data_IF_893937019704
#
_entry.id   IF_893937019704
#
_cell.length_a   1.000
_cell.length_b   1.000
_cell.length_c   1.000
_cell.angle_alpha   90.00
_cell.angle_beta   90.00
_cell.angle_gamma   90.00
#
_symmetry.space_group_name_H-M   'P 1'
#
loop_
_entity.id
_entity.type
_entity.pdbx_description
1 polymer ?
#
# COMPACT_ATOMS: atom_id res chain seq x y z
N UNK A 1 48.49 -33.74 15.24
CA UNK A 1 48.37 -32.70 14.77
C UNK A 1 46.36 -32.55 14.63
N UNK A 2 46.36 -32.28 16.03
CA UNK A 2 44.41 -32.57 15.98
C UNK A 2 43.72 -31.51 15.30
N UNK A 3 43.27 -31.68 14.53
CA UNK A 3 41.79 -31.03 14.03
C UNK A 3 40.96 -30.61 14.91
N UNK A 4 40.81 -29.29 15.40
CA UNK A 4 39.71 -28.62 16.05
C UNK A 4 38.30 -28.37 15.56
N UNK A 5 37.23 -29.65 15.31
CA UNK A 5 36.21 -29.75 14.77
C UNK A 5 35.58 -28.27 15.51
N UNK A 6 35.08 -26.79 14.95
CA UNK A 6 34.10 -26.20 15.62
C UNK A 6 32.94 -26.60 15.90
N UNK A 7 32.32 -26.97 16.47
CA UNK A 7 31.23 -27.35 16.90
C UNK A 7 30.16 -25.87 16.30
N UNK A 8 29.53 -26.27 15.24
CA UNK A 8 28.25 -25.40 15.19
C UNK A 8 27.34 -24.50 16.01
N UNK A 9 27.58 -23.70 17.05
CA UNK A 9 26.83 -23.49 17.43
C UNK A 9 25.12 -23.07 16.83
N UNK A 10 24.00 -23.97 16.63
CA UNK A 10 23.14 -24.38 16.13
C UNK A 10 22.34 -23.31 16.66
N UNK A 11 22.13 -22.14 15.59
CA UNK A 11 21.22 -20.73 16.06
C UNK A 11 20.00 -21.17 15.94
N UNK A 12 19.40 -20.99 17.09
CA UNK A 12 17.69 -21.06 17.89
C UNK A 12 16.77 -20.41 16.61
N UNK A 13 16.05 -21.20 15.87
CA UNK A 13 15.40 -20.92 15.19
C UNK A 13 13.79 -20.37 15.68
N UNK A 14 13.14 -19.04 15.97
CA UNK A 14 12.37 -18.23 16.33
C UNK A 14 10.98 -18.43 15.41
N UNK A 15 9.69 -18.96 15.71
CA UNK A 15 8.72 -18.44 14.91
C UNK A 15 7.95 -16.56 15.02
N UNK A 16 7.17 -16.35 14.43
CA UNK A 16 6.82 -15.04 14.96
C UNK A 16 5.97 -14.92 16.37
N UNK A 17 5.32 -16.19 16.35
CA UNK A 17 4.82 -15.88 17.76
C UNK A 17 5.94 -15.72 18.91
N UNK A 18 6.81 -17.00 18.61
CA UNK A 18 7.90 -17.04 19.35
C UNK A 18 8.77 -15.87 19.92
N UNK A 19 8.92 -14.70 18.46
CA UNK A 19 9.39 -13.40 18.75
C UNK A 19 8.44 -12.55 19.07
N UNK A 20 7.00 -12.62 18.96
CA UNK A 20 6.12 -11.59 19.75
C UNK A 20 5.90 -11.54 21.04
N UNK A 21 6.03 -12.67 21.53
CA UNK A 21 6.64 -13.01 23.52
C UNK A 21 7.30 -13.02 23.73
N UNK A 22 8.78 -11.86 23.02
CA UNK A 22 9.95 -11.34 23.50
C UNK A 22 9.63 -10.02 22.76
N UNK A 23 8.98 -9.51 23.92
CA UNK A 23 8.33 -7.93 23.82
C UNK A 23 9.48 -6.83 24.52
N UNK A 24 9.97 -7.24 25.65
CA UNK A 24 10.50 -6.71 26.41
C UNK A 24 9.74 -6.07 27.63
N UNK A 25 8.18 -7.11 27.79
CA UNK A 25 7.65 -6.30 28.67
C UNK A 25 7.35 -7.56 29.46
N UNK A 26 7.00 -7.20 31.13
CA UNK A 26 6.60 -8.39 32.36
C UNK A 26 7.80 -9.14 32.32
N UNK A 27 8.79 -8.36 32.48
CA UNK A 27 10.40 -8.90 32.71
C UNK A 27 10.84 -10.37 31.29
N UNK A 28 10.17 -10.10 30.31
CA UNK A 28 10.85 -10.79 29.41
C UNK A 28 11.92 -10.29 28.61
N UNK A 29 12.59 -11.21 27.73
CA UNK A 29 13.94 -10.51 26.83
C UNK A 29 12.84 -9.52 25.62
N UNK A 30 13.88 -8.71 25.29
CA UNK A 30 13.77 -7.88 24.25
C UNK A 30 14.10 -8.42 23.13
N UNK A 31 13.82 -8.87 22.00
CA UNK A 31 14.11 -9.13 20.70
C UNK A 31 13.23 -8.47 19.28
N UNK A 32 14.33 -8.34 18.60
CA UNK A 32 13.66 -7.84 17.41
C UNK A 32 14.61 -8.73 16.27
N UNK A 33 13.69 -8.66 15.22
CA UNK A 33 14.26 -9.39 13.73
C UNK A 33 14.39 -8.30 12.27
N UNK A 34 15.66 -8.84 11.89
CA UNK A 34 15.66 -8.30 10.78
C UNK A 34 16.55 -9.10 9.68
N UNK A 35 15.82 -9.17 8.15
CA UNK A 35 16.46 -10.06 7.68
C UNK A 35 16.74 -11.54 8.06
N UNK A 36 15.66 -12.07 8.66
CA UNK A 36 15.76 -13.20 8.83
C UNK A 36 16.46 -13.22 10.10
N UNK A 37 17.35 -12.62 10.45
CA UNK A 37 18.38 -12.48 11.85
C UNK A 37 17.19 -12.09 13.45
N UNK A 38 17.78 -12.68 14.19
CA UNK A 38 16.69 -11.88 15.46
C UNK A 38 18.03 -11.62 16.05
N UNK A 39 17.51 -10.61 16.76
CA UNK A 39 18.75 -9.78 17.31
C UNK A 39 18.24 -9.42 19.03
N UNK A 40 19.09 -9.66 20.44
CA UNK A 40 18.54 -9.27 21.48
C UNK A 40 19.20 -7.80 21.99
N UNK A 41 18.12 -7.33 21.73
CA UNK A 41 18.02 -5.80 22.49
C UNK A 41 17.74 -5.80 23.91
N UNK A 42 17.50 -6.23 24.72
CA UNK A 42 16.95 -6.26 26.59
C UNK A 42 18.05 -5.20 26.87
N UNK A 43 19.32 -5.44 26.92
CA UNK A 43 20.48 -4.78 27.25
C UNK A 43 20.37 -2.69 26.88
N UNK A 44 20.26 -2.56 25.62
CA UNK A 44 19.79 -1.78 24.65
C UNK A 44 19.31 -0.82 25.46
N UNK A 45 19.67 0.43 25.64
CA UNK A 45 18.79 1.58 26.52
C UNK A 45 18.06 2.13 25.74
N UNK A 46 17.96 2.45 24.05
CA UNK A 46 16.88 2.64 23.89
C UNK A 46 16.05 1.84 23.02
N UNK A 47 15.78 0.61 23.92
CA UNK A 47 15.03 -0.55 23.53
C UNK A 47 13.91 -0.57 25.18
N UNK A 48 13.99 0.30 26.08
CA UNK A 48 13.80 -0.06 27.34
C UNK A 48 12.34 -0.21 27.14
N UNK A 49 12.07 -1.08 28.04
CA UNK A 49 10.48 -1.78 28.54
C UNK A 49 10.13 -2.26 26.52
N UNK A 50 11.08 -2.65 25.58
CA UNK A 50 10.67 -3.10 24.67
C UNK A 50 10.34 -2.19 23.58
N UNK A 51 10.04 -0.43 23.85
CA UNK A 51 9.94 0.17 22.53
C UNK A 51 11.26 0.92 22.26
N UNK A 52 11.29 1.15 20.80
CA UNK A 52 12.24 2.19 20.38
C UNK A 52 11.57 3.71 19.93
N UNK A 53 11.93 4.45 20.19
CA UNK A 53 11.62 5.94 19.85
C UNK A 53 9.79 6.33 20.62
N UNK A 54 9.40 5.45 20.52
CA UNK A 54 8.13 5.59 21.00
C UNK A 54 7.24 4.78 19.65
N UNK A 55 8.03 4.06 19.06
CA UNK A 55 7.52 4.08 17.68
C UNK A 55 7.59 2.53 17.54
N UNK A 56 8.60 1.65 17.21
CA UNK A 56 9.16 0.57 17.37
C UNK A 56 8.87 -0.37 18.56
N UNK A 57 8.22 -1.61 18.49
CA UNK A 57 7.92 -2.61 19.76
C UNK A 57 9.11 -3.41 19.19
N UNK A 58 9.98 -3.90 20.10
CA UNK A 58 9.97 -5.34 20.15
C UNK A 58 8.98 -6.60 20.35
N UNK A 59 9.90 -7.50 20.19
CA UNK A 59 8.63 -8.92 19.61
C UNK A 59 8.46 -8.68 18.16
N UNK A 60 9.09 -7.59 17.10
CA UNK A 60 8.48 -7.88 15.23
C UNK A 60 9.78 -7.92 14.78
N UNK A 61 9.44 -8.00 13.35
CA UNK A 61 10.09 -7.94 12.70
C UNK A 61 10.37 -6.34 11.67
N UNK A 62 11.31 -6.14 11.91
CA UNK A 62 12.00 -4.40 11.57
C UNK A 62 12.34 -4.55 10.42
N UNK A 63 12.55 -5.79 9.42
CA UNK A 63 13.15 -5.61 8.19
C UNK A 63 13.17 -4.23 7.19
N UNK A 64 11.56 -3.58 7.28
CA UNK A 64 11.13 -2.86 6.50
C UNK A 64 11.23 -1.05 7.48
N UNK A 65 11.43 -0.99 8.34
CA UNK A 65 11.06 0.10 9.20
C UNK A 65 12.73 0.47 9.17
N UNK A 66 13.74 -0.35 9.22
CA UNK A 66 14.75 0.12 9.24
C UNK A 66 15.39 0.76 8.27
N UNK A 67 14.74 0.91 6.88
CA UNK A 67 15.02 1.58 5.67
C UNK A 67 14.86 2.60 6.06
N UNK A 68 13.91 3.18 6.48
CA UNK A 68 13.59 4.60 7.07
C UNK A 68 14.07 5.28 8.48
N UNK A 69 14.92 4.48 8.77
CA UNK A 69 16.03 4.53 9.98
C UNK A 69 16.73 5.78 9.97
N UNK A 70 16.81 7.00 10.80
CA UNK A 70 18.20 7.59 10.94
C UNK A 70 19.61 7.56 10.87
N UNK A 71 19.67 5.74 11.34
CA UNK A 71 20.97 5.34 11.18
C UNK A 71 21.17 4.10 10.09
N UNK A 72 21.86 3.67 9.66
CA UNK A 72 21.93 2.19 8.91
C UNK A 72 22.31 1.33 9.72
N UNK A 73 22.88 -0.17 8.90
CA UNK A 73 22.67 -1.31 9.27
C UNK A 73 23.80 -1.89 10.60
N UNK A 74 24.79 -0.62 10.77
CA UNK A 74 25.55 -0.72 11.72
C UNK A 74 25.52 -0.99 13.27
N UNK A 75 23.89 -0.57 13.80
CA UNK A 75 23.68 -0.40 14.82
C UNK A 75 23.54 -2.23 15.21
N UNK A 76 23.30 -2.96 13.82
CA UNK A 76 23.35 -4.39 14.62
C UNK A 76 24.48 -5.06 14.87
N UNK A 77 25.56 -4.57 14.67
CA UNK A 77 27.19 -5.40 14.96
C UNK A 77 27.39 -5.27 16.37
N UNK A 78 27.12 -4.46 16.72
CA UNK A 78 26.80 -4.23 18.61
C UNK A 78 26.10 -5.50 19.21
N UNK A 79 24.87 -5.73 18.66
CA UNK A 79 23.73 -6.80 19.15
C UNK A 79 24.35 -8.02 19.32
N UNK A 80 23.96 -8.96 20.38
CA UNK A 80 23.93 -9.94 19.88
C UNK A 80 22.75 -10.20 19.05
N UNK A 81 23.20 -11.50 18.07
CA UNK A 81 22.07 -12.01 17.62
C UNK A 81 22.00 -13.55 18.03
N UNK A 82 20.49 -13.99 18.73
CA UNK A 82 20.28 -15.08 19.31
C UNK A 82 19.21 -16.16 18.64
N UNK A 83 19.24 -15.93 17.31
CA UNK A 83 18.43 -17.10 16.87
C UNK A 83 18.60 -16.47 15.08
N UNK A 84 17.48 -17.30 14.41
CA UNK A 84 17.20 -16.81 12.62
C UNK A 84 15.60 -16.83 13.13
N UNK A 85 14.93 -16.16 12.42
CA UNK A 85 13.28 -16.17 12.19
C UNK A 85 13.15 -17.32 11.39
N UNK A 86 11.98 -18.03 11.93
CA UNK A 86 11.34 -18.99 11.01
C UNK A 86 10.59 -18.51 9.86
N UNK A 87 10.96 -18.16 8.78
CA UNK A 87 9.54 -17.60 7.70
C UNK A 87 8.62 -18.63 7.63
N UNK A 88 7.31 -18.44 7.90
CA UNK A 88 6.24 -18.82 7.98
C UNK A 88 6.22 -19.21 6.07
N UNK A 89 6.31 -19.84 5.72
CA UNK A 89 6.18 -19.85 4.03
C UNK A 89 4.40 -19.25 4.17
N UNK A 90 4.60 -18.62 3.57
CA UNK A 90 3.44 -17.26 3.07
C UNK A 90 2.68 -18.35 2.35
N UNK A 91 1.59 -18.23 1.52
CA UNK A 91 1.04 -19.19 1.15
C UNK A 91 1.76 -19.15 -0.04
N UNK A 92 2.33 -19.98 -0.80
CA UNK A 92 3.02 -20.47 -1.60
C UNK A 92 2.27 -20.46 -3.36
N UNK A 93 2.22 -19.04 -2.89
CA UNK A 93 1.78 -18.49 -4.67
C UNK A 93 2.77 -18.31 -5.78
N UNK A 94 3.09 -19.35 -5.62
CA UNK A 94 3.94 -19.58 -7.13
C UNK A 94 3.63 -17.79 -8.29
N UNK A 95 4.73 -17.32 -8.24
CA UNK A 95 4.77 -16.04 -8.73
C UNK A 95 4.81 -15.98 -10.31
N UNK A 96 3.94 -15.96 -11.18
CA UNK A 96 4.04 -16.51 -12.61
C UNK A 96 5.65 -15.65 -13.18
N UNK A 97 6.31 -16.46 -13.99
CA UNK A 97 7.37 -16.61 -14.92
C UNK A 97 7.49 -14.76 -15.17
N UNK A 98 6.50 -14.37 -15.81
CA UNK A 98 6.62 -13.09 -16.37
C UNK A 98 6.62 -12.16 -15.06
N UNK A 99 5.91 -12.28 -14.17
CA UNK A 99 5.99 -11.62 -12.87
C UNK A 99 7.53 -11.12 -12.21
N UNK A 100 7.65 -12.32 -12.15
CA UNK A 100 9.04 -12.70 -11.51
C UNK A 100 10.46 -11.99 -12.50
N UNK A 101 10.07 -12.23 -13.34
CA UNK A 101 11.11 -11.53 -14.76
C UNK A 101 11.07 -10.33 -15.09
N UNK A 102 9.75 -9.56 -14.74
CA UNK A 102 9.72 -8.06 -14.33
C UNK A 102 10.20 -7.45 -13.44
N UNK A 103 9.75 -8.06 -12.13
CA UNK A 103 10.64 -7.58 -11.36
C UNK A 103 12.08 -8.03 -10.59
N UNK A 104 12.64 -8.99 -11.03
CA UNK A 104 14.35 -8.65 -11.63
C UNK A 104 14.86 -7.71 -12.72
N UNK A 105 13.90 -7.43 -13.62
CA UNK A 105 14.62 -6.92 -15.08
C UNK A 105 14.87 -5.47 -14.69
N UNK A 106 13.66 -4.98 -13.66
CA UNK A 106 13.37 -3.68 -13.56
C UNK A 106 13.42 -3.07 -12.01
N UNK A 107 14.40 -2.78 -10.92
CA UNK A 107 14.20 -2.53 -10.25
C UNK A 107 13.11 -1.30 -8.94
N UNK A 108 12.19 -0.90 -10.41
CA UNK A 108 11.30 0.10 -10.12
C UNK A 108 9.85 -0.35 -9.67
N UNK A 109 10.41 -1.66 -9.99
CA UNK A 109 8.47 -2.51 -9.88
C UNK A 109 8.42 -3.28 -8.50
N UNK A 110 9.87 -2.99 -7.94
CA UNK A 110 9.93 -3.31 -6.49
C UNK A 110 9.70 -2.50 -5.30
N UNK A 111 9.84 -1.29 -5.98
CA UNK A 111 9.80 -0.17 -5.09
C UNK A 111 9.10 0.34 -5.05
N UNK A 112 7.64 -0.27 -4.41
CA UNK A 112 5.46 0.10 -4.39
C UNK A 112 5.61 0.88 -5.83
N UNK A 113 5.28 0.61 -6.82
CA UNK A 113 4.83 1.95 -7.70
C UNK A 113 3.25 2.37 -7.61
N UNK A 114 2.79 1.63 -7.01
CA UNK A 114 1.22 1.98 -6.91
C UNK A 114 0.97 3.43 -6.06
N UNK A 115 1.70 3.62 -4.84
CA UNK A 115 1.31 5.00 -4.27
C UNK A 115 1.68 6.37 -5.13
N UNK A 116 2.64 6.26 -6.35
CA UNK A 116 3.12 6.96 -7.29
C UNK A 116 1.93 7.20 -8.54
N UNK A 117 1.49 5.85 -9.02
CA UNK A 117 0.48 5.99 -9.81
C UNK A 117 -1.04 5.87 -9.63
N UNK A 118 -1.21 6.07 -7.90
CA UNK A 118 -2.68 6.57 -8.32
C UNK A 118 -2.82 7.88 -7.70
N UNK A 119 -1.87 8.67 -7.97
CA UNK A 119 -2.40 9.81 -7.95
C UNK A 119 -2.96 10.52 -9.12
N UNK A 120 -2.49 9.95 -10.56
CA UNK A 120 -3.12 10.61 -11.68
C UNK A 120 -4.46 10.07 -11.50
N UNK A 121 -5.29 8.78 -11.54
CA UNK A 121 -6.64 9.01 -11.86
C UNK A 121 -7.37 9.70 -10.55
N UNK A 122 -6.92 9.54 -9.45
CA UNK A 122 -7.43 10.85 -8.47
C UNK A 122 -7.88 11.73 -8.90
N UNK A 123 -6.53 12.49 -9.32
CA UNK A 123 -6.67 13.89 -9.33
C UNK A 123 -7.69 13.84 -10.76
N UNK A 124 -7.57 12.96 -11.82
CA UNK A 124 -8.66 13.08 -13.09
C UNK A 124 -10.02 12.82 -12.52
N UNK A 125 -10.41 11.79 -12.01
CA UNK A 125 -11.57 11.72 -11.47
C UNK A 125 -12.15 12.79 -10.49
N UNK A 126 -11.56 13.75 -10.11
CA UNK A 126 -11.71 14.54 -8.92
C UNK A 126 -12.16 15.78 -9.84
N UNK A 127 -11.29 16.14 -10.70
CA UNK A 127 -11.09 16.89 -11.69
C UNK A 127 -12.14 16.96 -12.32
N UNK A 128 -12.90 15.61 -13.02
CA UNK A 128 -14.34 15.64 -13.63
C UNK A 128 -15.49 16.15 -12.88
N UNK A 129 -16.10 15.75 -12.01
CA UNK A 129 -17.39 16.87 -11.27
C UNK A 129 -16.52 18.12 -11.19
N UNK A 130 -15.66 18.61 -10.84
CA UNK A 130 -15.09 20.05 -10.64
C UNK A 130 -15.59 20.92 -12.06
N UNK A 131 -15.31 20.07 -13.10
CA UNK A 131 -14.98 20.84 -14.36
C UNK A 131 -16.66 21.13 -14.66
N UNK A 132 -17.03 20.18 -14.92
CA UNK A 132 -18.37 19.75 -15.05
C UNK A 132 -19.30 20.44 -14.39
N UNK A 133 -19.48 20.84 -12.64
CA UNK A 133 -19.91 22.44 -12.18
C UNK A 133 -19.67 23.31 -12.37
N UNK A 134 -18.29 23.47 -12.84
CA UNK A 134 -18.11 25.00 -13.37
C UNK A 134 -18.76 25.23 -14.86
N UNK A 135 -18.77 24.54 -15.24
CA UNK A 135 -19.73 24.35 -16.55
C UNK A 135 -20.90 24.57 -16.45
N UNK A 136 -21.70 23.98 -15.55
CA UNK A 136 -23.17 24.52 -14.82
C UNK A 136 -23.19 25.60 -14.59
N UNK A 137 -22.41 26.33 -14.00
CA UNK A 137 -22.27 27.54 -13.22
C UNK A 137 -22.17 28.74 -14.24
N UNK A 138 -21.62 28.12 -15.05
CA UNK A 138 -20.32 29.29 -16.28
C UNK A 138 -21.07 29.31 -17.65
N UNK A 139 -21.87 28.25 -17.88
CA UNK A 139 -22.34 28.16 -19.57
C UNK A 139 -20.59 28.24 -20.27
N UNK A 140 -19.56 27.81 -19.48
CA UNK A 140 -18.64 27.96 -20.51
C UNK A 140 -17.52 27.02 -21.08
N UNK A 141 -18.17 26.56 -22.38
CA UNK A 141 -18.28 25.37 -23.20
C UNK A 141 -16.44 24.41 -22.71
N UNK A 142 -15.73 25.31 -22.68
CA UNK A 142 -14.08 25.13 -22.33
C UNK A 142 -14.02 23.68 -20.97
N UNK A 143 -15.09 24.00 -20.05
CA UNK A 143 -14.85 23.50 -18.99
C UNK A 143 -15.56 22.23 -18.96
N UNK A 144 -16.32 22.28 -19.52
CA UNK A 144 -17.13 20.87 -20.17
C UNK A 144 -16.21 20.04 -21.02
N UNK A 145 -15.80 20.32 -21.92
CA UNK A 145 -14.32 19.61 -22.73
C UNK A 145 -13.34 19.79 -22.11
N UNK A 146 -13.07 20.04 -21.01
CA UNK A 146 -11.81 19.63 -19.72
C UNK A 146 -12.29 18.61 -19.25
N UNK A 147 -13.40 18.31 -18.82
CA UNK A 147 -14.12 17.63 -18.03
C UNK A 147 -14.21 16.37 -18.43
N UNK A 148 -15.01 15.95 -19.70
CA UNK A 148 -14.23 14.84 -20.56
C UNK A 148 -12.65 14.43 -20.54
N UNK A 149 -11.91 14.94 -20.71
CA UNK A 149 -10.89 14.79 -21.14
C UNK A 149 -9.99 14.27 -19.47
N UNK A 150 -10.67 14.89 -18.93
CA UNK A 150 -10.60 14.37 -17.23
C UNK A 150 -10.90 12.88 -16.85
N UNK A 151 -12.27 12.43 -17.68
CA UNK A 151 -12.53 11.38 -17.13
C UNK A 151 -11.82 10.44 -18.38
N UNK A 152 -11.11 10.55 -19.38
CA UNK A 152 -10.82 10.25 -20.04
C UNK A 152 -9.74 9.84 -19.50
N UNK A 153 -8.85 10.54 -19.46
CA UNK A 153 -7.46 10.47 -18.20
C UNK A 153 -7.44 9.49 -17.17
N UNK A 154 -8.83 9.94 -16.02
CA UNK A 154 -9.07 9.26 -15.32
C UNK A 154 -8.97 8.00 -15.49
N UNK A 155 -9.84 7.25 -16.71
CA UNK A 155 -10.05 5.78 -17.05
C UNK A 155 -8.60 5.18 -17.12
N UNK A 156 -7.71 5.73 -18.21
CA UNK A 156 -7.06 5.42 -18.71
C UNK A 156 -5.36 4.89 -17.26
N UNK A 157 -5.79 5.77 -16.55
CA UNK A 157 -4.59 5.71 -15.30
C UNK A 157 -5.03 4.66 -14.30
N UNK A 158 -6.38 5.24 -14.49
CA UNK A 158 -6.95 3.83 -13.44
C UNK A 158 -6.35 2.17 -13.71
N UNK A 159 -6.86 2.13 -15.68
CA UNK A 159 -5.71 0.70 -15.42
C UNK A 159 -4.02 0.20 -14.83
N UNK A 160 -3.53 1.41 -15.02
CA UNK A 160 -2.34 1.31 -14.56
C UNK A 160 -2.37 1.33 -13.04
N UNK A 161 -3.16 2.28 -12.30
CA UNK A 161 -3.26 1.92 -10.83
C UNK A 161 -3.67 0.73 -10.31
N UNK A 162 -4.70 0.18 -10.93
CA UNK A 162 -5.27 -1.36 -10.69
C UNK A 162 -4.13 -2.12 -10.94
N UNK A 163 -3.43 -2.29 -12.06
CA UNK A 163 -2.21 -3.07 -12.05
C UNK A 163 -1.29 -3.11 -11.26
N UNK A 164 -0.82 -1.46 -11.03
CA UNK A 164 0.30 -1.79 -9.86
C UNK A 164 -0.34 -2.25 -8.74
N UNK A 165 -1.58 -1.91 -8.18
CA UNK A 165 -1.72 -2.19 -7.03
C UNK A 165 -1.99 -3.41 -6.66
N UNK A 166 -2.35 -4.13 -7.92
CA UNK A 166 -2.97 -5.84 -7.83
C UNK A 166 -0.89 -6.55 -7.36
N UNK A 167 -0.09 -5.68 -8.07
CA UNK A 167 1.37 -6.36 -8.25
C UNK A 167 1.75 -5.90 -6.74
N UNK A 168 1.66 -4.74 -6.13
CA UNK A 168 2.00 -4.62 -5.01
C UNK A 168 1.10 -4.87 -3.69
N UNK A 169 0.16 -5.67 -3.62
CA UNK A 169 -1.22 -6.58 -3.21
C UNK A 169 -0.36 -7.99 -2.98
N UNK A 170 0.30 -8.79 -4.02
CA UNK A 170 0.87 -9.75 -4.14
C UNK A 170 2.16 -10.05 -3.75
N UNK A 171 3.06 -8.70 -4.27
CA UNK A 171 4.18 -9.16 -4.13
C UNK A 171 4.39 -8.62 -2.43
N UNK A 172 4.29 -7.35 -2.22
CA UNK A 172 4.84 -6.76 -1.19
C UNK A 172 3.31 -7.05 -0.12
N UNK A 173 2.31 -7.43 -0.06
CA UNK A 173 1.64 -7.69 1.19
C UNK A 173 1.12 -9.23 1.67
N UNK A 174 1.83 -10.20 -0.10
CA UNK A 174 2.29 -11.67 -0.06
C UNK A 174 0.53 -12.16 -0.07
N UNK A 175 -0.26 -11.38 -0.55
CA UNK A 175 -1.50 -11.76 -1.05
C UNK A 175 -2.30 -11.56 0.08
N UNK A 176 -2.14 -11.31 0.89
CA UNK A 176 -2.88 -11.41 2.67
C UNK A 176 -3.59 -10.06 2.44
N UNK A 177 -5.48 -10.24 2.40
CA UNK A 177 -6.56 -9.45 2.64
C UNK A 177 -6.70 -9.08 4.10
N UNK A 178 -6.20 -7.36 3.88
CA UNK A 178 -6.54 -6.91 5.05
C UNK A 178 -7.42 -5.82 4.35
N UNK A 179 -8.30 -5.36 6.03
CA UNK A 179 -9.14 -4.53 5.86
C UNK A 179 -9.27 -3.32 4.47
N UNK A 180 -8.51 -2.50 4.85
CA UNK A 180 -8.19 -1.89 3.91
C UNK A 180 -7.69 -2.09 2.32
N UNK A 181 -7.54 -3.03 2.40
CA UNK A 181 -7.26 -4.31 0.68
C UNK A 181 -8.79 -4.76 0.30
N UNK A 182 -9.60 -5.46 1.15
CA UNK A 182 -10.81 -5.91 0.93
C UNK A 182 -11.63 -4.80 0.85
N UNK A 183 -11.87 -3.53 1.27
CA UNK A 183 -12.69 -2.00 0.86
C UNK A 183 -12.16 -1.95 -0.55
N UNK A 184 -10.50 -1.36 -0.57
CA UNK A 184 -9.90 -0.47 -1.89
C UNK A 184 -10.11 -1.36 -2.93
N UNK A 185 -10.10 -3.23 -2.83
CA UNK A 185 -10.07 -3.18 -4.87
C UNK A 185 -11.19 -3.16 -5.18
N UNK A 186 -12.36 -3.76 -4.47
CA UNK A 186 -13.76 -4.06 -4.89
C UNK A 186 -14.26 -2.65 -5.41
N UNK A 187 -14.00 -1.53 -4.54
CA UNK A 187 -14.46 -0.15 -4.69
C UNK A 187 -13.38 0.61 -5.79
N UNK A 188 -12.27 0.44 -6.23
CA UNK A 188 -11.51 1.03 -7.32
C UNK A 188 -12.08 0.12 -8.69
N UNK A 189 -12.52 -1.33 -8.74
CA UNK A 189 -12.76 -1.55 -9.84
C UNK A 189 -14.60 -1.20 -10.53
N UNK A 190 -15.40 -0.86 -9.16
CA UNK A 190 -16.68 -0.17 -9.55
C UNK A 190 -16.71 1.31 -9.96
N UNK A 191 -15.42 2.24 -8.95
CA UNK A 191 -15.17 3.17 -9.64
C UNK A 191 -14.71 3.25 -11.16
N UNK A 192 -13.53 2.50 -11.47
CA UNK A 192 -13.43 2.09 -12.85
C UNK A 192 -14.49 1.62 -13.79
N UNK A 193 -15.46 0.83 -13.39
CA UNK A 193 -16.62 0.53 -14.52
C UNK A 193 -17.82 1.43 -14.40
N UNK A 194 -17.80 2.76 -13.30
CA UNK A 194 -18.90 3.99 -13.50
C UNK A 194 -17.78 5.25 -14.27
N UNK A 195 -16.74 4.79 -14.22
CA UNK A 195 -16.65 6.32 -15.23
C UNK A 195 -15.94 5.38 -16.65
N UNK A 196 -15.87 4.59 -16.92
CA UNK A 196 -16.12 4.31 -18.13
C UNK A 196 -17.87 4.08 -18.63
N UNK A 197 -18.71 3.55 -18.17
CA UNK A 197 -19.92 4.07 -17.93
C UNK A 197 -20.60 5.32 -18.79
N UNK A 198 -19.71 6.70 -17.75
CA UNK A 198 -20.58 7.46 -17.99
C UNK A 198 -19.48 8.09 -19.21
N UNK A 199 -18.57 7.76 -19.65
CA UNK A 199 -17.20 8.13 -20.59
C UNK A 199 -18.09 7.88 -21.82
N UNK A 200 -18.93 6.51 -21.55
CA UNK A 200 -19.60 6.05 -23.12
C UNK A 200 -20.90 6.76 -23.07
N UNK A 201 -21.75 6.96 -22.17
CA UNK A 201 -22.94 7.83 -21.99
C UNK A 201 -22.69 9.41 -22.44
N UNK A 202 -21.49 9.67 -22.12
CA UNK A 202 -21.28 10.90 -22.69
C UNK A 202 -20.63 11.37 -24.24
N UNK A 203 -20.32 9.86 -24.83
CA UNK A 203 -20.33 9.78 -26.03
C UNK A 203 -20.80 10.04 -26.73
N UNK A 204 -22.34 9.03 -26.63
CA UNK A 204 -23.61 8.88 -27.05
C UNK A 204 -24.64 9.68 -26.98
N UNK A 205 -24.48 10.84 -25.70
CA UNK A 205 -24.95 11.73 -25.57
C UNK A 205 -24.08 13.23 -25.22
N UNK A 206 -23.68 13.59 -26.10
CA UNK A 206 -22.90 15.18 -26.52
C UNK A 206 -23.72 15.91 -24.94
N UNK A 207 -24.81 16.11 -25.41
CA UNK A 207 -25.58 17.52 -24.69
C UNK A 207 -25.47 16.65 -23.33
N UNK A 208 -25.62 15.43 -22.53
CA UNK A 208 -26.21 15.14 -21.73
C UNK A 208 -25.84 15.82 -20.11
N UNK A 209 -24.88 17.07 -20.05
CA UNK A 209 -24.47 17.63 -19.27
C UNK A 209 -25.43 18.97 -19.17
N UNK A 210 -25.69 19.37 -20.58
CA UNK A 210 -26.28 21.31 -20.69
C UNK A 210 -27.72 21.05 -20.37
N UNK A 211 -28.71 19.96 -19.91
CA UNK A 211 -30.00 20.33 -19.65
C UNK A 211 -29.68 19.18 -18.40
N UNK A 212 -29.82 19.10 -17.62
CA UNK A 212 -29.75 18.23 -16.47
C UNK A 212 -31.00 17.92 -15.69
N UNK A 213 -31.74 17.57 -16.22
CA UNK A 213 -33.43 16.99 -16.36
C UNK A 213 -33.36 15.39 -16.58
N UNK A 214 -34.50 14.55 -15.92
CA UNK A 214 -34.76 13.57 -16.23
C UNK A 214 -33.52 12.68 -15.86
N UNK A 215 -33.19 12.18 -17.24
CA UNK A 215 -32.29 10.60 -17.88
C UNK A 215 -30.69 11.75 -17.06
N UNK A 216 -30.66 12.80 -17.77
CA UNK A 216 -29.26 13.85 -17.63
C UNK A 216 -28.83 13.90 -16.18
N UNK A 217 -29.76 14.11 -15.44
CA UNK A 217 -29.60 14.30 -13.98
C UNK A 217 -29.07 13.38 -13.41
N UNK A 218 -29.75 11.86 -13.59
CA UNK A 218 -28.92 10.77 -13.53
C UNK A 218 -27.22 10.82 -13.81
N UNK A 219 -26.63 11.13 -14.97
CA UNK A 219 -25.68 11.07 -15.13
C UNK A 219 -24.70 12.36 -14.65
N UNK A 220 -25.51 13.46 -14.70
CA UNK A 220 -24.67 14.75 -13.24
C UNK A 220 -24.43 13.75 -11.96
N UNK A 221 -25.59 13.11 -11.20
CA UNK A 221 -25.51 12.41 -9.88
C UNK A 221 -23.96 11.68 -9.74
N UNK A 222 -24.13 10.98 -11.06
CA UNK A 222 -23.42 9.75 -11.00
C UNK A 222 -21.81 10.30 -11.44
N UNK A 223 -21.52 11.27 -11.79
CA UNK A 223 -20.38 12.07 -12.18
C UNK A 223 -20.24 12.75 -10.89
N UNK A 224 -21.21 13.26 -9.93
CA UNK A 224 -20.98 14.22 -8.53
C UNK A 224 -20.30 13.03 -7.77
N UNK A 225 -20.69 11.68 -7.63
CA UNK A 225 -20.66 10.47 -6.87
C UNK A 225 -18.87 9.87 -7.05
N UNK A 226 -18.00 10.22 -8.26
CA UNK A 226 -16.79 9.60 -8.20
C UNK A 226 -16.03 10.92 -7.37
N UNK A 227 -16.53 11.83 -6.72
CA UNK A 227 -15.29 12.86 -5.58
C UNK A 227 -15.27 11.80 -4.78
N UNK A 228 -16.76 11.59 -4.20
CA UNK A 228 -16.81 10.57 -2.41
C UNK A 228 -16.14 9.53 -2.76
N UNK A 229 -16.40 8.53 -3.67
CA UNK A 229 -15.25 7.67 -4.07
C UNK A 229 -13.91 7.59 -3.66
N UNK A 230 -13.59 8.72 -5.06
CA UNK A 230 -12.46 9.01 -5.09
C UNK A 230 -11.85 9.09 -3.47
N UNK A 231 -12.54 9.89 -3.07
CA UNK A 231 -11.95 10.14 -1.29
C UNK A 231 -11.94 9.21 -0.43
N UNK A 232 -12.80 8.40 -0.81
CA UNK A 232 -12.84 7.16 0.10
C UNK A 232 -11.81 6.34 -0.13
N UNK A 233 -10.85 5.95 -1.38
CA UNK A 233 -10.28 5.13 -1.76
C UNK A 233 -8.95 5.53 -1.33
N UNK A 234 -8.59 7.00 -1.56
CA UNK A 234 -7.96 8.10 -1.07
C UNK A 234 -7.45 7.79 0.67
N UNK A 235 -8.70 7.70 1.54
CA UNK A 235 -8.79 7.78 3.17
C UNK A 235 -8.42 6.53 3.41
N UNK A 236 -8.68 5.09 2.48
CA UNK A 236 -8.34 3.33 2.66
C UNK A 236 -6.82 3.43 2.28
N UNK A 237 -6.05 4.36 1.26
CA UNK A 237 -5.07 4.21 0.96
C UNK A 237 -4.11 5.09 1.88
N UNK A 238 -4.45 5.77 2.34
CA UNK A 238 -3.84 6.64 3.60
C UNK A 238 -3.66 5.93 4.96
N UNK A 239 -4.18 5.04 5.24
CA UNK A 239 -4.44 4.52 6.75
C UNK A 239 -3.57 3.59 6.59
N UNK A 240 -3.22 2.66 4.83
CA UNK A 240 -2.30 1.87 4.81
C UNK A 240 -0.68 2.78 5.07
N UNK A 241 -0.08 3.83 4.82
CA UNK A 241 0.82 4.47 4.46
C UNK A 241 0.99 5.11 6.38
N UNK A 242 0.37 5.71 6.39
CA UNK A 242 0.39 6.65 7.60
C UNK A 242 -0.67 5.99 8.91
N UNK A 243 -0.52 5.17 9.65
CA UNK A 243 -1.34 4.26 10.61
C UNK A 243 -1.78 4.97 11.51
N UNK A 244 -3.40 5.32 12.13
CA UNK A 244 -3.18 6.48 13.32
C UNK A 244 -3.17 5.23 14.24
N UNK A 245 -2.57 5.33 15.37
CA UNK A 245 -2.32 5.01 16.60
C UNK A 245 -3.49 5.30 17.32
N UNK A 246 -4.61 3.73 17.60
CA UNK A 246 -5.59 3.97 18.35
C UNK A 246 -5.15 4.19 19.72
N UNK A 247 -5.49 5.02 20.28
CA UNK A 247 -4.45 5.89 21.70
C UNK A 247 -5.65 4.03 22.89
#
# INVERSE_FOLDING_TARGET
MASVEREGVRMREFTLEELSENNGQDGKPAHVAHDDTVYDVSQSKLWKSGLHMRRHKAGTDLTTDIQAAPHGLEVFDSITQVGTLKKEAGPDVSMPKAIHWLLETNPFFRRHPHPMTVHFPIVFLLANPFFNVLFLITGEQSFETTAVHCLAGGILFSVVAIATGLLTWWYNYMAKMMTPIAIKLPLSVILFILALILFIWRLMDPLVVTNPEGPNLIYLLLVLSLAPMVSILGWFGATMTFPIEKE
#
